data_IF_792734831353
#
_entry.id   IF_792734831353
#
_cell.length_a   1.000
_cell.length_b   1.000
_cell.length_c   1.000
_cell.angle_alpha   90.00
_cell.angle_beta   90.00
_cell.angle_gamma   90.00
#
_symmetry.space_group_name_H-M   'P 1'
#
loop_
_entity.id
_entity.type
_entity.pdbx_description
1 polymer ?
#
# COMPACT_ATOMS: atom_id res chain seq x y z
N UNK A 1 -17.28 -12.19 36.67
CA UNK A 1 -16.25 -12.64 35.75
C UNK A 1 -14.77 -12.31 36.60
N UNK A 2 -14.01 -13.31 36.65
CA UNK A 2 -12.22 -13.05 37.16
C UNK A 2 -11.89 -11.81 37.01
N UNK A 3 -11.71 -11.70 35.63
CA UNK A 3 -11.32 -9.96 34.50
C UNK A 3 -12.26 -9.58 34.12
N UNK A 4 -13.30 -9.32 35.13
CA UNK A 4 -14.51 -8.45 34.69
C UNK A 4 -14.14 -6.75 34.94
N UNK A 5 -13.58 -6.78 36.31
CA UNK A 5 -13.13 -5.16 36.73
C UNK A 5 -11.68 -4.76 36.43
N UNK A 6 -11.61 -3.88 35.88
CA UNK A 6 -10.20 -3.02 35.61
C UNK A 6 -9.33 -3.64 36.45
N UNK A 7 -9.22 -3.26 37.47
CA UNK A 7 -9.08 -3.55 39.14
C UNK A 7 -8.04 -5.17 39.00
N UNK A 8 -8.81 -6.18 38.43
CA UNK A 8 -8.67 -7.54 38.73
C UNK A 8 -8.31 -7.74 36.67
N UNK A 9 -8.03 -7.17 36.15
CA UNK A 9 -7.45 -7.63 34.78
C UNK A 9 -6.47 -8.76 34.46
N UNK A 10 -6.68 -9.32 33.55
CA UNK A 10 -5.61 -10.66 33.63
C UNK A 10 -4.64 -10.20 32.99
N UNK A 11 -3.74 -10.71 33.33
CA UNK A 11 -2.41 -10.38 32.92
C UNK A 11 -1.82 -11.51 31.63
N UNK A 12 -1.26 -10.80 30.99
CA UNK A 12 -0.82 -11.79 29.32
C UNK A 12 0.96 -11.64 29.44
N UNK A 13 1.21 -12.86 29.96
CA UNK A 13 2.81 -12.97 30.08
C UNK A 13 3.36 -12.92 29.10
N UNK A 14 2.98 -13.49 28.39
CA UNK A 14 3.85 -14.00 26.81
C UNK A 14 3.23 -13.69 25.70
N UNK A 15 4.14 -13.52 24.40
CA UNK A 15 3.71 -13.89 23.07
C UNK A 15 3.76 -14.91 22.40
N UNK A 16 2.98 -15.25 21.57
CA UNK A 16 1.69 -15.38 20.86
C UNK A 16 0.65 -15.72 22.19
N UNK A 17 -0.37 -14.84 22.27
CA UNK A 17 -1.27 -15.15 23.61
C UNK A 17 -2.55 -15.41 22.93
N UNK A 18 -3.62 -16.27 23.33
CA UNK A 18 -4.64 -16.69 23.08
C UNK A 18 -5.78 -16.68 24.05
N UNK A 19 -6.89 -15.58 23.93
CA UNK A 19 -7.22 -15.85 25.11
C UNK A 19 -9.28 -15.91 24.40
N UNK A 20 -9.84 -17.07 23.95
CA UNK A 20 -11.21 -17.10 23.85
C UNK A 20 -12.46 -16.22 24.57
N UNK A 21 -13.82 -16.08 23.68
CA UNK A 21 -14.22 -14.83 24.18
C UNK A 21 -14.80 -15.31 25.79
N UNK A 22 -14.51 -14.05 26.54
CA UNK A 22 -15.37 -14.13 28.17
C UNK A 22 -16.72 -14.57 27.55
N UNK A 23 -17.41 -15.19 28.72
CA UNK A 23 -18.99 -14.68 28.83
C UNK A 23 -19.54 -13.44 29.44
N UNK A 24 -19.53 -12.76 28.38
CA UNK A 24 -20.30 -11.37 28.55
C UNK A 24 -21.54 -10.78 29.31
N UNK A 25 -22.64 -12.04 29.41
CA UNK A 25 -23.12 -12.70 30.47
C UNK A 25 -23.56 -12.68 31.69
N UNK A 26 -22.34 -12.68 32.21
CA UNK A 26 -21.49 -12.54 33.62
C UNK A 26 -20.47 -11.36 33.65
N UNK A 27 -20.71 -10.22 32.99
CA UNK A 27 -19.52 -9.23 32.84
C UNK A 27 -20.04 -8.00 33.18
N UNK A 28 -19.74 -7.02 33.76
CA UNK A 28 -20.57 -5.81 33.65
C UNK A 28 -19.47 -4.74 33.06
N UNK A 29 -20.48 -3.36 33.15
CA UNK A 29 -19.27 -1.97 33.19
C UNK A 29 -19.32 -1.93 34.42
N UNK A 30 -18.15 -1.04 34.31
CA UNK A 30 -17.63 -0.08 35.25
C UNK A 30 -17.75 1.37 34.63
N UNK A 31 -18.29 1.87 36.29
CA UNK A 31 -18.05 3.69 35.99
C UNK A 31 -16.78 4.05 35.91
N UNK A 32 -17.07 5.26 34.52
CA UNK A 32 -15.76 5.54 34.10
C UNK A 32 -14.72 4.44 33.10
N UNK A 33 -15.41 4.00 33.17
CA UNK A 33 -14.66 2.90 31.60
C UNK A 33 -15.32 3.24 30.37
N UNK A 34 -13.95 3.52 29.94
CA UNK A 34 -13.94 3.82 28.10
C UNK A 34 -14.84 2.97 27.52
N UNK A 35 -15.34 3.74 26.41
CA UNK A 35 -15.25 3.19 25.20
C UNK A 35 -14.68 3.47 24.21
N UNK A 36 -14.90 2.30 23.49
CA UNK A 36 -13.87 1.72 22.02
C UNK A 36 -14.09 2.93 20.98
N UNK A 37 -14.58 4.16 20.85
CA UNK A 37 -15.41 4.58 19.73
C UNK A 37 -14.42 5.14 18.62
N UNK A 38 -13.09 5.07 18.82
CA UNK A 38 -12.44 4.81 17.88
C UNK A 38 -12.88 3.65 17.15
N UNK A 39 -13.59 2.67 17.09
CA UNK A 39 -14.08 1.77 16.37
C UNK A 39 -15.62 1.56 16.49
N UNK A 40 -16.34 1.28 15.41
CA UNK A 40 -17.51 0.91 15.46
C UNK A 40 -18.23 -0.23 16.16
N UNK A 41 -19.47 0.00 16.58
CA UNK A 41 -19.96 -1.51 17.14
C UNK A 41 -20.24 -1.73 19.02
N UNK A 42 -19.78 -0.36 19.35
CA UNK A 42 -19.46 -0.61 21.20
C UNK A 42 -20.54 0.52 21.61
N UNK A 43 -21.13 0.34 22.83
CA UNK A 43 -21.85 1.50 23.23
C UNK A 43 -21.52 1.60 24.76
N UNK A 44 -21.23 2.75 25.45
CA UNK A 44 -20.98 3.46 26.87
C UNK A 44 -22.41 2.08 27.54
N UNK A 45 -21.18 1.12 28.54
CA UNK A 45 -22.33 0.48 29.68
C UNK A 45 -22.15 -1.07 28.64
N UNK A 46 -21.91 -1.35 28.12
CA UNK A 46 -21.79 -2.20 27.32
C UNK A 46 -20.48 -3.50 28.38
N UNK A 47 -20.77 -4.46 28.34
CA UNK A 47 -20.02 -5.53 29.48
C UNK A 47 -18.85 -5.70 28.91
N UNK A 48 -17.92 -5.34 29.57
CA UNK A 48 -16.35 -5.34 29.15
C UNK A 48 -15.39 -6.05 30.33
N UNK A 49 -14.38 -6.52 29.53
CA UNK A 49 -13.31 -7.70 30.37
C UNK A 49 -11.68 -7.06 29.69
N UNK A 50 -11.37 -7.21 30.96
CA UNK A 50 -9.88 -6.49 31.19
C UNK A 50 -8.54 -7.63 31.09
N UNK A 51 -8.11 -7.23 30.04
CA UNK A 51 -6.56 -7.84 30.12
C UNK A 51 -5.31 -6.67 30.75
N UNK A 52 -3.97 -7.16 30.98
CA UNK A 52 -2.78 -6.12 30.88
C UNK A 52 -1.74 -7.16 30.15
N UNK A 53 -0.97 -5.84 29.24
CA UNK A 53 0.38 -6.61 28.92
C UNK A 53 1.10 -5.55 29.20
N UNK A 54 2.63 -5.87 30.13
CA UNK A 54 4.04 -5.34 30.00
C UNK A 54 4.86 -5.72 29.41
N UNK A 55 5.10 -4.91 28.01
CA UNK A 55 6.51 -5.80 27.35
C UNK A 55 7.61 -5.98 27.75
N UNK A 56 8.88 -6.55 27.73
CA UNK A 56 9.78 -6.21 28.09
C UNK A 56 10.86 -5.82 27.07
N UNK A 57 10.68 -5.46 25.87
CA UNK A 57 11.36 -4.88 25.07
C UNK A 57 10.46 -3.54 23.78
N UNK A 58 10.72 -2.80 23.78
CA UNK A 58 9.58 -2.23 23.19
C UNK A 58 9.72 -2.23 21.67
N UNK A 59 8.28 -2.80 21.33
CA UNK A 59 8.06 -4.01 20.37
C UNK A 59 6.86 -3.29 19.42
N UNK A 60 6.40 -3.46 18.38
CA UNK A 60 5.20 -3.96 17.87
C UNK A 60 4.40 -4.67 17.91
N UNK A 61 3.37 -5.21 18.45
CA UNK A 61 2.31 -5.89 18.45
C UNK A 61 1.34 -5.66 17.56
N UNK A 62 0.80 -7.40 17.35
CA UNK A 62 -0.61 -7.61 16.59
C UNK A 62 -1.65 -8.02 17.44
N UNK A 63 -2.95 -6.97 17.70
CA UNK A 63 -3.64 -7.73 18.26
C UNK A 63 -4.74 -8.38 17.50
N UNK A 64 -5.67 -8.89 17.52
CA UNK A 64 -6.28 -9.38 16.53
C UNK A 64 -8.08 -10.32 17.20
N UNK A 65 -9.08 -9.93 16.94
CA UNK A 65 -9.97 -10.91 17.18
C UNK A 65 -10.65 -11.30 16.14
N UNK A 66 -10.37 -13.05 15.89
CA UNK A 66 -10.98 -13.62 15.36
C UNK A 66 -12.44 -14.20 15.42
N UNK A 67 -13.00 -14.26 14.87
CA UNK A 67 -14.58 -14.42 15.02
C UNK A 67 -15.02 -15.74 13.68
N UNK A 68 -15.84 -16.64 14.78
CA UNK A 68 -16.55 -17.44 13.73
C UNK A 68 -17.67 -17.53 13.22
N UNK A 69 -17.84 -16.53 12.26
CA UNK A 69 -18.99 -15.89 12.18
C UNK A 69 -19.81 -14.91 12.46
N UNK A 70 -20.94 -14.01 12.20
CA UNK A 70 -21.68 -12.94 12.40
C UNK A 70 -20.62 -11.51 12.92
N UNK A 71 -21.13 -11.31 13.84
CA UNK A 71 -20.03 -10.13 15.12
C UNK A 71 -18.97 -10.78 15.91
N UNK A 72 -18.61 -9.68 16.68
CA UNK A 72 -18.25 -9.93 17.72
C UNK A 72 -17.03 -9.34 18.89
N UNK A 73 -16.43 -9.03 20.01
CA UNK A 73 -16.15 -8.07 20.79
C UNK A 73 -14.85 -7.41 19.83
N UNK A 74 -14.91 -5.96 20.14
CA UNK A 74 -14.22 -4.95 19.76
C UNK A 74 -13.06 -5.03 21.25
N UNK A 75 -11.67 -5.31 20.61
CA UNK A 75 -10.55 -4.85 21.86
C UNK A 75 -9.95 -3.22 21.54
N UNK A 76 -10.05 -2.86 22.67
CA UNK A 76 -9.43 -1.53 22.58
C UNK A 76 -8.18 -1.87 23.52
N UNK A 77 -7.19 -0.79 23.32
CA UNK A 77 -5.98 -0.58 23.94
C UNK A 77 -5.98 0.19 24.66
N UNK A 78 -5.29 0.66 25.65
CA UNK A 78 -5.03 2.11 26.36
C UNK A 78 -4.08 2.18 26.97
N UNK A 79 -2.90 3.20 27.08
CA UNK A 79 -2.14 3.45 27.87
C UNK A 79 -2.86 4.03 29.38
N UNK A 80 -2.08 4.28 30.43
CA UNK A 80 -2.19 5.03 31.61
C UNK A 80 -2.57 3.70 32.83
N UNK A 81 -2.98 4.13 34.05
CA UNK A 81 -3.17 3.36 35.70
C UNK A 81 -4.40 3.71 35.93
N UNK A 82 -5.55 4.30 35.83
CA UNK A 82 -6.35 4.45 36.02
C UNK A 82 -8.02 4.81 35.33
N UNK A 83 -8.73 4.22 35.52
CA UNK A 83 -9.89 4.46 34.06
C UNK A 83 -9.97 5.30 33.79
N UNK A 84 -10.09 6.70 34.69
CA UNK A 84 -10.13 7.89 34.01
C UNK A 84 -9.30 9.24 33.40
N UNK A 85 -8.21 8.74 33.12
CA UNK A 85 -6.67 8.32 33.17
C UNK A 85 -6.26 7.94 31.57
N UNK A 86 -7.17 6.68 31.45
CA UNK A 86 -6.60 5.73 30.27
C UNK A 86 -6.95 6.58 28.64
N UNK A 87 -5.76 6.68 27.68
CA UNK A 87 -5.44 6.67 26.75
C UNK A 87 -5.97 5.82 25.38
N UNK A 88 -6.47 5.96 24.85
CA UNK A 88 -6.71 5.24 23.53
C UNK A 88 -5.55 5.00 22.67
N UNK A 89 -4.51 4.28 22.72
CA UNK A 89 -4.13 3.48 21.60
C UNK A 89 -4.48 3.52 19.97
N UNK A 90 -6.12 2.77 19.92
CA UNK A 90 -6.73 2.98 19.22
C UNK A 90 -6.71 0.80 19.50
N UNK A 91 -7.91 0.86 18.33
CA UNK A 91 -8.93 -0.83 18.76
C UNK A 91 -8.66 -1.35 17.52
N UNK A 92 -9.47 -3.08 17.80
CA UNK A 92 -9.67 -3.58 17.02
C UNK A 92 -10.82 -4.09 16.66
N UNK A 93 -11.60 -3.91 16.00
CA UNK A 93 -12.78 -4.45 15.14
C UNK A 93 -12.83 -5.81 13.94
N UNK A 94 -13.85 -6.87 14.60
CA UNK A 94 -13.59 -7.94 13.74
C UNK A 94 -13.97 -8.08 12.47
N UNK A 95 -14.63 -7.10 12.09
CA UNK A 95 -15.69 -6.93 11.13
C UNK A 95 -14.64 -5.66 10.18
N UNK A 96 -13.60 -5.41 10.86
CA UNK A 96 -12.93 -4.25 10.16
C UNK A 96 -11.50 -3.97 9.86
N UNK A 97 -10.59 -4.77 9.06
CA UNK A 97 -9.21 -4.64 9.42
C UNK A 97 -8.87 -5.94 10.26
N UNK A 98 -8.58 -7.28 10.17
CA UNK A 98 -8.38 -8.02 10.90
C UNK A 98 -7.21 -8.65 12.16
N UNK A 99 -7.45 -6.97 12.48
CA UNK A 99 -6.59 -7.28 13.66
C UNK A 99 -5.64 -6.05 13.53
N UNK A 100 -4.74 -5.12 14.19
CA UNK A 100 -3.91 -3.87 14.36
C UNK A 100 -2.61 -3.63 14.90
N UNK A 101 -1.81 -3.57 14.75
CA UNK A 101 -0.69 -3.24 14.83
C UNK A 101 -0.46 -2.31 15.80
N UNK A 102 0.19 -2.03 17.28
CA UNK A 102 0.69 -1.42 18.21
C UNK A 102 2.24 -0.90 18.58
N UNK A 103 2.13 0.18 18.67
CA UNK A 103 3.96 0.43 18.98
C UNK A 103 3.59 0.51 20.93
N UNK A 104 4.46 -0.73 21.20
CA UNK A 104 4.64 -0.71 23.15
C UNK A 104 5.45 -0.52 23.56
N UNK A 105 5.92 0.21 24.88
CA UNK A 105 7.00 0.60 25.29
C UNK A 105 7.57 -0.46 26.16
N UNK A 106 8.87 -0.39 26.19
CA UNK A 106 9.18 -1.91 27.36
C UNK A 106 8.84 -1.43 29.00
N UNK A 107 8.38 -1.74 29.57
CA UNK A 107 8.14 -2.05 30.93
C UNK A 107 7.07 -0.62 31.45
N UNK A 108 6.31 -0.33 30.13
CA UNK A 108 5.02 0.36 30.67
C UNK A 108 3.68 -0.53 30.35
N UNK A 109 2.95 -0.72 31.48
CA UNK A 109 1.76 -1.48 31.59
C UNK A 109 0.76 -1.30 30.67
N UNK A 110 0.31 -1.84 29.62
CA UNK A 110 -0.88 -1.18 28.50
C UNK A 110 -2.12 -2.45 29.10
N UNK A 111 -3.37 -1.69 29.03
CA UNK A 111 -4.54 -2.20 28.75
C UNK A 111 -5.72 -2.75 27.58
N UNK A 112 -5.96 -3.65 27.99
CA UNK A 112 -6.68 -4.35 26.88
C UNK A 112 -7.98 -4.60 27.36
N UNK A 113 -9.25 -3.99 26.54
CA UNK A 113 -10.46 -4.07 27.18
C UNK A 113 -11.46 -5.14 25.86
N UNK A 114 -11.69 -5.57 25.97
CA UNK A 114 -12.74 -6.76 25.02
C UNK A 114 -14.12 -5.71 25.34
N UNK A 115 -15.10 -5.71 24.62
CA UNK A 115 -16.12 -5.01 24.77
C UNK A 115 -17.25 -5.65 23.77
N UNK A 116 -18.18 -5.84 23.68
CA UNK A 116 -19.09 -6.37 22.85
C UNK A 116 -20.80 -5.67 23.42
N UNK A 117 -21.70 -4.99 22.73
CA UNK A 117 -23.01 -5.04 22.34
C UNK A 117 -24.16 -5.74 22.27
N UNK A 118 -23.20 -6.95 20.97
CA UNK A 118 -24.39 -7.70 20.42
C UNK A 118 -24.38 -8.98 20.89
N UNK A 119 -24.90 -9.53 22.20
CA UNK A 119 -25.07 -10.83 22.87
C UNK A 119 -25.12 -12.15 21.76
N UNK A 120 -24.83 -12.09 20.35
CA UNK A 120 -24.69 -13.34 19.44
C UNK A 120 -24.17 -14.58 20.09
N UNK A 121 -24.31 -15.58 19.94
CA UNK A 121 -23.53 -16.47 20.63
C UNK A 121 -22.30 -17.28 19.48
N UNK A 122 -22.11 -16.45 18.65
CA UNK A 122 -20.66 -16.66 17.66
C UNK A 122 -19.74 -16.74 19.00
N UNK A 123 -18.54 -17.19 18.39
CA UNK A 123 -17.52 -17.81 19.06
C UNK A 123 -16.16 -16.46 18.49
N UNK A 124 -15.75 -15.97 19.49
CA UNK A 124 -14.33 -15.08 19.16
C UNK A 124 -12.83 -15.75 20.04
N UNK A 125 -12.13 -14.98 19.33
CA UNK A 125 -10.93 -15.21 20.39
C UNK A 125 -9.95 -14.29 20.00
N UNK A 126 -9.43 -13.29 21.04
CA UNK A 126 -8.72 -12.55 21.25
C UNK A 126 -7.30 -13.05 21.05
N UNK A 127 -6.49 -12.91 19.79
CA UNK A 127 -4.93 -13.10 19.55
C UNK A 127 -4.24 -12.03 19.80
N UNK A 128 -2.87 -12.04 20.48
CA UNK A 128 -2.23 -10.95 20.32
C UNK A 128 -0.81 -11.81 19.85
N UNK A 129 0.03 -11.86 19.06
CA UNK A 129 1.61 -11.60 18.69
C UNK A 129 2.78 -10.77 18.35
N UNK A 130 3.42 -11.08 18.28
CA UNK A 130 4.43 -9.89 17.92
C UNK A 130 3.78 -9.14 16.28
N UNK A 131 4.14 -8.21 15.94
CA UNK A 131 4.00 -7.69 14.64
C UNK A 131 4.45 -8.14 13.61
N UNK A 132 4.03 -8.71 12.49
CA UNK A 132 4.66 -9.01 11.42
C UNK A 132 5.41 -8.23 10.50
N UNK A 133 6.63 -8.22 10.31
CA UNK A 133 7.37 -7.25 9.13
C UNK A 133 5.88 -6.29 8.66
N UNK A 134 6.28 -4.81 8.39
CA UNK A 134 5.52 -4.38 7.39
C UNK A 134 5.87 -4.54 5.84
N UNK A 135 5.05 -4.49 4.75
CA UNK A 135 5.32 -5.15 3.34
C UNK A 135 4.23 -4.24 2.83
N UNK A 136 4.94 -3.31 2.00
CA UNK A 136 4.93 -2.48 1.11
C UNK A 136 5.68 -2.63 -0.86
N UNK A 137 4.83 -2.48 -1.81
CA UNK A 137 4.91 -2.98 -3.33
C UNK A 137 5.15 -1.14 -3.65
N UNK A 138 5.46 -0.54 -4.53
CA UNK A 138 5.90 0.08 -5.14
C UNK A 138 5.47 -0.18 -6.57
N UNK A 139 4.77 0.75 -7.62
CA UNK A 139 4.34 0.32 -8.74
C UNK A 139 4.71 1.55 -9.81
N UNK A 140 5.22 1.65 -10.90
CA UNK A 140 5.40 2.60 -11.91
C UNK A 140 3.89 2.42 -12.91
N UNK A 141 3.54 3.28 -13.09
CA UNK A 141 2.22 3.79 -14.28
C UNK A 141 3.34 3.72 -15.71
N UNK A 142 4.54 3.42 -15.24
CA UNK A 142 5.19 3.52 -16.49
C UNK A 142 5.41 2.21 -17.67
N UNK A 143 5.29 1.96 -18.36
CA UNK A 143 5.52 1.23 -19.86
C UNK A 143 6.25 1.49 -20.52
N UNK A 144 7.90 0.48 -20.32
CA UNK A 144 8.79 0.83 -21.48
C UNK A 144 9.61 2.05 -21.34
N UNK A 145 9.91 2.68 -22.41
CA UNK A 145 10.73 4.00 -22.38
C UNK A 145 9.96 4.99 -22.16
N UNK A 146 9.98 5.96 -21.50
CA UNK A 146 9.43 7.42 -20.98
C UNK A 146 10.39 8.71 -21.95
N UNK A 147 9.55 9.48 -21.99
CA UNK A 147 10.38 10.85 -21.97
C UNK A 147 10.36 11.85 -21.73
N UNK A 148 11.39 12.86 -21.03
CA UNK A 148 11.45 13.59 -20.61
C UNK A 148 10.42 14.57 -20.07
N UNK A 149 9.02 14.20 -21.60
CA UNK A 149 7.83 15.32 -21.27
C UNK A 149 6.50 14.43 -20.62
N UNK A 150 7.16 13.70 -20.47
CA UNK A 150 5.40 12.34 -19.97
C UNK A 150 5.50 12.61 -18.25
N UNK A 151 4.77 12.99 -17.42
CA UNK A 151 4.18 12.92 -16.26
C UNK A 151 3.93 11.41 -16.07
N UNK A 152 4.84 10.90 -14.95
CA UNK A 152 4.73 9.35 -14.56
C UNK A 152 4.26 9.03 -13.00
N UNK A 153 3.48 8.59 -13.27
CA UNK A 153 2.34 7.88 -12.21
C UNK A 153 3.21 7.01 -11.07
N UNK A 154 3.35 7.02 -9.61
CA UNK A 154 4.30 5.83 -9.08
C UNK A 154 2.56 5.76 -7.94
N UNK A 155 2.68 4.48 -7.42
CA UNK A 155 1.58 4.26 -5.95
C UNK A 155 2.14 2.96 -5.52
N UNK A 156 1.92 2.91 -4.07
CA UNK A 156 2.29 1.84 -3.04
C UNK A 156 1.06 1.48 -2.80
N UNK A 157 1.08 0.38 -2.87
CA UNK A 157 0.25 -0.67 -2.16
C UNK A 157 1.00 -1.32 -0.94
N UNK A 158 0.55 -1.06 0.59
CA UNK A 158 0.40 -2.12 1.34
C UNK A 158 -0.48 -3.16 1.34
N UNK A 159 0.48 -4.54 1.39
CA UNK A 159 -0.23 -5.59 1.33
C UNK A 159 -1.41 -6.01 2.41
N UNK A 160 -1.00 -5.16 3.49
CA UNK A 160 -1.72 -5.57 4.57
C UNK A 160 -2.81 -4.38 4.73
N UNK A 161 -3.95 -4.38 5.04
CA UNK A 161 -4.93 -2.95 5.14
C UNK A 161 -4.89 -2.71 7.09
N UNK A 162 -4.60 -3.72 7.60
CA UNK A 162 -4.36 -3.44 8.91
C UNK A 162 -3.01 -2.63 9.19
N UNK A 163 -2.35 -2.58 8.36
CA UNK A 163 -0.73 -1.65 8.66
C UNK A 163 -1.63 -0.24 8.21
N UNK A 164 -2.95 0.27 7.94
CA UNK A 164 -3.08 1.23 7.14
C UNK A 164 -3.53 1.91 7.85
N UNK A 165 -3.03 3.97 8.64
CA UNK A 165 -2.19 4.12 7.28
C UNK A 165 -1.28 4.64 7.41
N UNK A 166 -0.35 4.30 6.31
CA UNK A 166 1.18 4.44 6.15
C UNK A 166 1.40 5.82 5.49
N UNK A 167 2.30 6.26 5.81
CA UNK A 167 3.33 7.19 5.76
C UNK A 167 4.14 7.17 4.34
N UNK A 168 4.36 7.71 3.38
CA UNK A 168 5.80 7.14 2.18
C UNK A 168 6.45 8.58 2.12
N UNK A 169 7.86 8.30 2.07
CA UNK A 169 9.04 9.11 1.39
C UNK A 169 9.21 9.00 0.00
N UNK A 170 9.34 9.55 -0.37
CA UNK A 170 9.69 9.16 -2.07
C UNK A 170 11.29 9.56 -2.77
N UNK A 171 11.82 8.85 -3.02
CA UNK A 171 13.80 9.19 -3.72
C UNK A 171 13.61 8.30 -5.40
N UNK A 172 13.20 9.71 -6.18
CA UNK A 172 12.81 9.43 -7.70
C UNK A 172 14.63 9.03 -7.91
N UNK A 173 15.75 8.77 -7.29
CA UNK A 173 16.76 8.30 -7.93
C UNK A 173 17.40 9.33 -8.94
N UNK A 174 17.18 10.87 -9.12
CA UNK A 174 17.80 11.71 -9.50
C UNK A 174 18.40 12.87 -8.96
N UNK A 175 18.43 12.28 -7.35
CA UNK A 175 18.98 13.75 -6.14
C UNK A 175 17.72 14.24 -5.44
N UNK A 176 16.48 14.22 -6.42
CA UNK A 176 14.86 14.63 -5.78
C UNK A 176 14.16 13.54 -4.56
N UNK A 177 14.17 14.37 -3.50
CA UNK A 177 13.47 13.18 -2.53
C UNK A 177 12.25 14.30 -1.96
N UNK A 178 10.92 13.25 -1.53
CA UNK A 178 9.88 14.39 -1.54
C UNK A 178 9.65 13.75 0.12
N UNK A 179 9.74 15.11 0.79
CA UNK A 179 9.16 14.50 2.50
C UNK A 179 8.29 13.43 2.80
N UNK A 180 7.87 12.59 3.51
CA UNK A 180 7.18 11.92 3.93
C UNK A 180 5.66 12.56 4.27
N UNK A 181 4.68 11.84 3.69
CA UNK A 181 3.15 11.97 3.40
C UNK A 181 2.39 11.18 3.06
N UNK A 182 1.20 10.84 3.67
CA UNK A 182 -0.02 10.42 3.70
C UNK A 182 -0.74 9.45 2.69
N UNK A 183 0.02 10.52 0.99
CA UNK A 183 0.15 10.35 -0.74
C UNK A 183 0.23 8.80 -0.41
N UNK A 184 -0.57 7.62 -1.12
CA UNK A 184 0.30 6.52 -1.79
C UNK A 184 0.44 6.81 -3.19
N UNK A 185 0.06 7.81 -3.97
CA UNK A 185 0.72 8.00 -5.05
C UNK A 185 1.33 9.47 -5.29
N UNK A 186 2.20 9.61 -6.08
CA UNK A 186 2.78 10.55 -6.81
C UNK A 186 2.91 10.65 -8.17
N UNK A 187 3.19 11.88 -8.63
CA UNK A 187 2.87 12.25 -10.35
C UNK A 187 4.45 12.34 -10.12
N UNK A 188 5.59 12.18 -11.16
CA UNK A 188 6.46 12.97 -11.49
C UNK A 188 7.11 12.62 -12.59
N UNK A 189 8.12 13.98 -13.25
CA UNK A 189 8.52 14.14 -14.40
C UNK A 189 9.98 13.99 -14.53
N UNK A 190 11.04 13.66 -15.48
CA UNK A 190 12.38 13.56 -15.11
C UNK A 190 12.64 14.68 -16.18
N UNK A 191 13.61 15.31 -15.81
CA UNK A 191 14.22 16.78 -16.29
C UNK A 191 15.01 16.17 -17.47
N UNK A 192 15.94 14.65 -17.55
CA UNK A 192 16.94 13.81 -18.02
C UNK A 192 16.81 12.44 -18.28
N UNK A 193 17.04 12.04 -19.84
CA UNK A 193 17.09 10.82 -19.94
C UNK A 193 17.88 10.21 -18.88
N UNK A 194 17.58 9.03 -18.93
CA UNK A 194 18.44 8.44 -17.29
C UNK A 194 17.86 6.96 -17.36
N UNK A 195 18.29 6.08 -16.58
CA UNK A 195 17.75 5.40 -16.24
C UNK A 195 17.69 5.43 -14.31
N UNK A 196 16.33 5.23 -13.56
CA UNK A 196 16.14 5.67 -12.52
C UNK A 196 15.78 4.56 -11.50
N UNK A 197 16.70 4.69 -10.48
CA UNK A 197 15.82 3.83 -9.16
C UNK A 197 14.68 4.43 -8.45
N UNK A 198 13.39 4.10 -8.37
CA UNK A 198 12.55 5.15 -7.31
C UNK A 198 12.19 4.50 -6.55
N UNK A 199 12.67 4.92 -4.91
CA UNK A 199 13.32 4.12 -3.99
C UNK A 199 11.39 4.81 -3.09
N UNK A 200 11.14 3.85 -2.39
CA UNK A 200 9.80 5.13 -1.38
C UNK A 200 10.37 3.80 -0.24
N UNK A 201 10.36 4.93 1.08
CA UNK A 201 10.30 4.26 2.69
C UNK A 201 8.61 4.22 2.87
N UNK A 202 8.07 3.22 3.39
CA UNK A 202 6.85 3.93 3.92
C UNK A 202 7.06 3.24 5.79
N UNK A 203 6.43 4.60 6.65
CA UNK A 203 6.40 4.00 7.82
C UNK A 203 4.79 4.01 8.11
N UNK A 204 4.55 2.88 8.69
CA UNK A 204 3.40 2.32 9.59
C UNK A 204 3.06 3.13 10.89
N UNK A 205 1.49 3.17 11.01
CA UNK A 205 0.96 4.04 12.17
C UNK A 205 2.13 3.57 13.93
N UNK A 206 2.47 2.24 13.79
CA UNK A 206 3.10 1.56 15.10
C UNK A 206 4.96 2.08 14.55
N UNK A 207 5.20 2.73 13.53
CA UNK A 207 6.60 3.28 13.17
C UNK A 207 7.27 1.88 13.03
N UNK A 208 6.73 0.87 12.21
CA UNK A 208 7.55 -0.48 11.61
C UNK A 208 7.85 0.52 9.93
N UNK A 209 8.70 0.36 9.48
CA UNK A 209 9.05 0.88 7.95
C UNK A 209 9.39 -0.34 7.49
N UNK A 210 8.80 -0.07 5.59
CA UNK A 210 9.03 -1.14 4.94
C UNK A 210 10.20 -0.21 3.53
N UNK A 211 10.74 -0.52 2.74
CA UNK A 211 11.63 -0.03 1.61
C UNK A 211 11.43 -1.30 0.44
N UNK A 212 10.57 -0.31 -0.94
CA UNK A 212 10.51 -0.98 -1.58
C UNK A 212 10.99 0.33 -3.15
N UNK A 213 10.95 -0.37 -4.13
CA UNK A 213 12.02 0.36 -5.23
C UNK A 213 11.30 -0.43 -6.45
N UNK A 214 10.98 0.75 -7.63
CA UNK A 214 11.15 0.13 -9.00
C UNK A 214 11.60 1.08 -9.91
N UNK A 215 12.12 0.66 -11.32
CA UNK A 215 12.75 1.09 -11.95
C UNK A 215 11.87 1.98 -13.27
N UNK A 216 12.41 3.12 -13.66
CA UNK A 216 12.46 3.64 -15.07
C UNK A 216 13.08 4.45 -16.01
N UNK A 217 13.07 3.79 -17.12
CA UNK A 217 13.64 4.14 -18.22
C UNK A 217 12.98 5.76 -18.89
N UNK A 218 13.77 6.77 -18.67
CA UNK A 218 13.61 7.96 -19.55
C UNK A 218 14.70 8.19 -20.42
N UNK A 219 14.57 8.01 -21.91
CA UNK A 219 14.70 8.49 -23.34
C UNK A 219 13.78 8.98 -23.97
N UNK A 220 14.71 10.05 -24.57
CA UNK A 220 14.05 11.29 -25.53
C UNK A 220 14.58 10.93 -27.29
N UNK A 221 13.91 10.58 -27.76
CA UNK A 221 13.98 10.33 -29.10
C UNK A 221 13.98 11.70 -29.72
N UNK A 222 15.30 12.04 -30.24
CA UNK A 222 15.07 13.77 -31.31
C UNK A 222 14.03 13.46 -31.89
N UNK A 223 13.15 13.96 -32.66
CA UNK A 223 12.61 13.99 -34.21
C UNK A 223 12.72 15.08 -34.51
N UNK A 224 13.76 15.44 -35.11
CA UNK A 224 14.15 16.18 -36.13
C UNK A 224 13.48 15.97 -37.18
N UNK A 225 12.65 17.26 -37.71
CA UNK A 225 12.14 17.16 -39.03
C UNK A 225 13.54 16.83 -40.24
N UNK A 226 13.64 16.32 -40.59
CA UNK A 226 14.52 15.59 -41.87
C UNK A 226 15.14 16.57 -43.22
N UNK A 227 13.90 17.14 -43.35
CA UNK A 227 13.79 18.26 -44.70
C UNK A 227 12.19 18.53 -44.75
N UNK A 228 12.16 20.06 -44.26
CA UNK A 228 11.31 21.03 -45.03
C UNK A 228 11.53 21.27 -46.35
N UNK A 229 10.70 20.91 -47.17
CA UNK A 229 10.84 21.60 -48.59
C UNK A 229 9.58 22.47 -48.52
N UNK A 230 10.56 23.86 -49.24
CA UNK A 230 9.47 24.75 -49.33
C UNK A 230 9.53 24.51 -50.54
N UNK A 231 8.60 24.59 -51.63
CA UNK A 231 8.64 24.95 -53.58
C UNK A 231 9.11 26.15 -53.78
N UNK A 232 9.24 26.11 -54.47
CA UNK A 232 10.39 27.08 -55.33
C UNK A 232 8.79 28.62 -55.76
N UNK A 233 8.13 28.09 -56.55
CA UNK A 233 7.45 28.93 -56.35
C UNK A 233 5.69 28.98 -56.39
N UNK A 234 5.13 29.52 -55.49
CA UNK A 234 3.43 29.03 -55.15
C UNK A 234 2.39 30.75 -55.77
N UNK A 235 1.32 30.27 -56.23
CA UNK A 235 0.31 31.42 -57.06
C UNK A 235 -0.45 31.59 -55.28
N UNK A 236 -0.56 32.61 -55.33
CA UNK A 236 -1.56 33.74 -54.50
C UNK A 236 -2.72 32.74 -54.80
N UNK A 237 -3.17 32.21 -53.65
CA UNK A 237 -4.81 31.83 -53.84
C UNK A 237 -4.20 29.66 -53.18
N UNK A 238 -3.21 29.66 -53.40
CA UNK A 238 -3.06 27.85 -53.34
C UNK A 238 -2.84 27.50 -52.31
N UNK A 239 -3.35 26.81 -51.17
CA UNK A 239 -3.18 25.40 -50.51
C UNK A 239 -2.08 24.62 -51.09
N UNK A 240 -0.81 24.48 -50.19
CA UNK A 240 -0.12 23.34 -50.55
C UNK A 240 0.05 22.55 -49.80
N UNK A 241 0.04 20.80 -49.67
CA UNK A 241 -0.29 20.24 -49.02
C UNK A 241 1.70 19.52 -49.31
N UNK A 242 2.40 20.26 -47.69
CA UNK A 242 3.78 18.99 -47.92
C UNK A 242 3.73 17.70 -47.56
N UNK A 243 4.28 16.39 -47.94
CA UNK A 243 4.05 15.49 -47.65
C UNK A 243 5.01 15.02 -46.28
N UNK A 244 5.06 15.45 -45.38
CA UNK A 244 5.94 14.59 -43.97
C UNK A 244 6.06 13.32 -44.15
N UNK A 245 7.54 13.04 -44.29
CA UNK A 245 7.47 11.41 -44.22
C UNK A 245 8.60 11.57 -43.15
N UNK A 246 7.91 11.07 -41.63
CA UNK A 246 8.43 10.50 -40.62
C UNK A 246 9.64 9.37 -41.09
N UNK A 247 10.66 9.50 -40.65
CA UNK A 247 11.89 8.77 -40.96
C UNK A 247 12.25 7.93 -39.29
N UNK A 248 12.19 6.90 -38.92
CA UNK A 248 12.44 5.96 -37.52
C UNK A 248 13.66 6.24 -38.42
N UNK A 249 14.68 6.13 -36.67
CA UNK A 249 15.84 5.99 -36.39
C UNK A 249 16.12 4.34 -36.61
N UNK A 250 17.37 4.17 -37.29
CA UNK A 250 17.99 2.92 -37.84
C UNK A 250 18.46 2.08 -36.62
N UNK A 251 16.91 0.90 -36.59
CA UNK A 251 17.54 -0.25 -35.48
C UNK A 251 18.27 -1.27 -35.90
N UNK A 252 19.62 -1.26 -35.51
CA UNK A 252 20.57 -2.91 -35.42
C UNK A 252 20.18 -3.44 -36.57
N UNK A 253 21.43 -3.45 -37.04
CA UNK A 253 22.57 -4.30 -38.48
C UNK A 253 22.41 -5.67 -37.73
N UNK A 254 21.75 -6.92 -38.07
CA UNK A 254 22.03 -8.00 -37.75
C UNK A 254 23.02 -8.50 -38.85
N UNK A 255 24.06 -9.55 -38.46
CA UNK A 255 25.15 -9.01 -39.05
C UNK A 255 24.43 -10.49 -40.01
N UNK A 256 25.11 -10.85 -41.08
CA UNK A 256 24.68 -11.99 -42.12
C UNK A 256 25.19 -13.47 -41.54
N UNK A 257 24.34 -13.95 -41.38
CA UNK A 257 24.92 -15.60 -41.06
C UNK A 257 24.90 -16.07 -43.13
N UNK A 258 26.32 -16.89 -42.83
CA UNK A 258 26.84 -17.22 -43.78
C UNK A 258 25.83 -18.68 -44.28
N UNK A 259 25.69 -18.70 -45.96
CA UNK A 259 24.98 -19.67 -45.95
C UNK A 259 25.71 -21.01 -45.99
N UNK A 260 24.85 -22.05 -44.98
CA UNK A 260 25.85 -23.57 -45.06
C UNK A 260 24.38 -24.69 -45.50
N UNK A 261 24.91 -25.11 -46.86
CA UNK A 261 23.60 -26.50 -47.38
C UNK A 261 23.37 -27.48 -46.47
N UNK A 262 22.13 -27.40 -46.24
CA UNK A 262 21.62 -28.95 -45.33
C UNK A 262 20.14 -28.69 -45.52
N UNK A 263 19.65 -29.88 -45.52
CA UNK A 263 17.92 -30.54 -45.87
C UNK A 263 17.55 -30.74 -44.85
N UNK A 264 15.95 -30.41 -45.42
CA UNK A 264 14.68 -30.87 -44.65
C UNK A 264 14.05 -30.69 -43.41
N UNK A 265 13.05 -30.82 -43.36
CA UNK A 265 12.04 -30.77 -42.20
C UNK A 265 11.54 -29.55 -41.26
N UNK A 266 10.39 -29.27 -41.50
CA UNK A 266 8.96 -28.99 -40.48
C UNK A 266 8.56 -28.04 -39.60
N UNK A 267 7.36 -27.97 -39.45
CA UNK A 267 6.74 -26.04 -38.96
C UNK A 267 7.24 -25.92 -38.08
N UNK A 268 7.21 -24.74 -37.45
CA UNK A 268 6.81 -24.04 -36.42
C UNK A 268 6.34 -22.86 -36.51
N UNK A 269 5.44 -22.49 -36.01
CA UNK A 269 4.48 -20.98 -36.23
C UNK A 269 4.61 -20.08 -35.01
N UNK A 270 5.17 -18.34 -35.25
CA UNK A 270 5.29 -17.45 -34.80
C UNK A 270 4.50 -16.71 -34.97
N UNK A 271 4.08 -16.07 -34.03
CA UNK A 271 2.86 -14.69 -34.18
C UNK A 271 3.31 -13.46 -34.54
N UNK A 272 2.50 -12.67 -35.46
CA UNK A 272 2.77 -11.45 -35.91
C UNK A 272 2.54 -10.92 -34.78
N UNK A 273 3.91 -9.80 -35.00
CA UNK A 273 4.35 -7.89 -34.38
C UNK A 273 3.12 -7.30 -34.72
N UNK A 274 2.19 -6.75 -34.06
CA UNK A 274 1.43 -5.77 -34.28
C UNK A 274 2.26 -4.53 -35.05
N UNK A 275 1.38 -4.32 -36.27
CA UNK A 275 1.91 -3.20 -37.30
C UNK A 275 1.39 -2.20 -36.56
N UNK A 276 1.67 -0.82 -35.74
CA UNK A 276 1.22 -0.05 -35.87
C UNK A 276 0.40 1.05 -36.76
N UNK A 277 -0.47 1.13 -37.36
CA UNK A 277 -1.15 1.83 -38.47
C UNK A 277 -1.17 3.17 -37.77
N UNK A 278 -0.56 3.92 -38.87
CA UNK A 278 -0.72 5.35 -38.53
C UNK A 278 -2.16 6.14 -39.19
N UNK A 279 -3.10 6.19 -38.28
CA UNK A 279 -4.78 6.78 -38.68
C UNK A 279 -4.49 8.09 -38.79
N UNK A 280 -4.71 8.82 -39.94
CA UNK A 280 -5.19 10.13 -40.32
C UNK A 280 -6.43 10.57 -39.73
N UNK A 281 -6.49 11.29 -38.72
CA UNK A 281 -7.42 12.34 -38.42
C UNK A 281 -7.95 13.17 -39.66
N UNK A 282 -9.00 13.64 -40.09
CA UNK A 282 -9.52 14.76 -41.17
C UNK A 282 -9.60 15.72 -39.96
N UNK A 283 -9.58 17.10 -40.00
CA UNK A 283 -10.72 17.92 -39.44
C UNK A 283 -11.72 18.00 -40.20
N UNK A 284 -12.79 18.32 -39.65
CA UNK A 284 -14.35 18.85 -40.23
C UNK A 284 -14.09 20.09 -40.61
N UNK A 285 -14.84 20.44 -41.59
CA UNK A 285 -14.98 21.40 -42.30
C UNK A 285 -15.64 22.58 -41.96
#
# INVERSE_FOLDING_TARGET
MANDYFANAQQVTSLPFSAPQPDFSLASAEPDEPVTTACPGVSEGTPTVWYTYTPTTTQSIFGQVVVNGGGGPVLGVYEGSALAELKALGCVNPSYYNGKAFRLVAGTTYHLQLQYSFYDTNTATMRLSEAPPLEVEVSSGASGEQSIFHDITFRTYPRNHYDQPVTTEWDFGDGTILPPSTDSSKTYRYAKDGNYTVTVRSTSQDGRTATDTTTVVVKTHDVGIAKFITPASARVGSRSRSPSRCRTPATWRTAPRSRSTGTASTAGRKSAGSRSTCRRTRPAR
#
